data_IF_837091962315
#
_entry.id   IF_837091962315
#
_cell.length_a   1.000
_cell.length_b   1.000
_cell.length_c   1.000
_cell.angle_alpha   90.00
_cell.angle_beta   90.00
_cell.angle_gamma   90.00
#
_symmetry.space_group_name_H-M   'P 1'
#
loop_
_entity.id
_entity.type
_entity.pdbx_description
1 polymer ?
#
# COMPACT_ATOMS: atom_id res chain seq x y z
N UNK A 1 42.27 10.04 36.67
CA UNK A 1 41.44 11.40 35.34
C UNK A 1 42.04 10.43 34.06
N UNK A 2 40.59 9.26 33.80
CA UNK A 2 41.22 8.16 32.86
C UNK A 2 39.44 7.57 32.73
N UNK A 3 38.72 8.02 32.72
CA UNK A 3 37.23 7.63 32.21
C UNK A 3 36.27 8.73 31.52
N UNK A 4 36.59 9.72 31.24
CA UNK A 4 35.82 10.52 29.88
C UNK A 4 36.31 10.72 28.33
N UNK A 5 37.23 9.41 28.26
CA UNK A 5 37.93 9.32 26.61
C UNK A 5 37.28 8.24 26.45
N UNK A 6 36.91 7.16 27.13
CA UNK A 6 36.49 5.99 26.71
C UNK A 6 34.82 6.04 26.14
N UNK A 7 34.26 7.01 27.01
CA UNK A 7 32.73 7.32 26.13
C UNK A 7 32.68 8.20 25.10
N UNK A 8 33.50 8.78 24.83
CA UNK A 8 33.47 9.76 23.32
C UNK A 8 33.68 8.77 22.50
N UNK A 9 35.04 7.25 22.26
CA UNK A 9 34.96 6.59 21.67
C UNK A 9 33.72 5.62 21.06
N UNK A 10 33.15 5.43 22.01
CA UNK A 10 31.30 4.65 21.67
C UNK A 10 30.54 5.73 21.32
N UNK A 11 30.52 6.86 21.14
CA UNK A 11 29.64 7.92 20.55
C UNK A 11 30.16 7.89 18.71
N UNK A 12 31.12 8.09 18.34
CA UNK A 12 31.85 8.26 17.11
C UNK A 12 31.42 7.02 15.87
N UNK A 13 31.11 5.88 16.46
CA UNK A 13 30.35 4.26 15.87
C UNK A 13 29.63 4.88 14.89
N UNK A 14 28.69 5.94 14.94
CA UNK A 14 27.37 5.97 14.86
C UNK A 14 27.67 6.76 13.49
N UNK A 15 28.83 6.34 12.39
CA UNK A 15 28.47 6.88 10.95
C UNK A 15 27.48 6.59 9.92
N UNK A 16 26.73 7.53 9.92
CA UNK A 16 25.79 8.30 8.55
C UNK A 16 26.31 7.01 7.64
N UNK A 17 25.37 5.67 7.58
CA UNK A 17 25.45 5.07 6.13
C UNK A 17 24.72 5.64 5.19
N UNK A 18 24.91 6.56 3.89
CA UNK A 18 24.27 6.60 3.53
C UNK A 18 24.05 5.82 2.36
N UNK A 19 22.54 5.62 2.73
CA UNK A 19 22.17 4.29 2.11
C UNK A 19 21.73 4.81 0.64
N UNK A 20 23.04 4.73 -0.04
CA UNK A 20 23.43 4.56 -1.67
C UNK A 20 22.47 3.61 -2.13
N UNK A 21 21.29 3.40 -2.68
CA UNK A 21 20.60 2.31 -3.04
C UNK A 21 21.49 1.73 -4.66
N UNK A 22 21.62 0.31 -4.16
CA UNK A 22 22.59 0.10 -5.21
C UNK A 22 21.46 -0.25 -6.45
N UNK A 23 21.92 0.33 -8.00
CA UNK A 23 20.81 0.13 -9.00
C UNK A 23 20.15 -1.22 -8.79
N UNK A 24 20.16 -2.55 -8.79
CA UNK A 24 19.55 -3.36 -8.42
C UNK A 24 18.44 -3.13 -7.36
N UNK A 25 18.47 -2.84 -6.52
CA UNK A 25 17.96 -2.54 -5.22
C UNK A 25 16.89 -1.29 -5.53
N UNK A 26 17.43 -0.83 -6.18
CA UNK A 26 16.03 0.08 -7.60
C UNK A 26 15.07 -0.36 -8.37
N UNK A 27 15.92 -0.94 -9.04
CA UNK A 27 14.47 -1.77 -9.45
C UNK A 27 13.85 -3.00 -9.41
N UNK A 28 14.17 -3.58 -8.42
CA UNK A 28 13.07 -4.01 -7.32
C UNK A 28 12.67 -3.90 -6.76
N UNK A 29 13.01 -2.64 -6.18
CA UNK A 29 11.72 -1.41 -5.16
C UNK A 29 10.57 -1.24 -6.22
N UNK A 30 11.19 -0.63 -7.91
CA UNK A 30 10.10 0.24 -9.04
C UNK A 30 9.13 -1.72 -8.96
N UNK A 31 9.88 -2.41 -9.22
CA UNK A 31 9.19 -3.39 -9.53
C UNK A 31 7.90 -4.27 -8.62
N UNK A 32 8.60 -4.13 -7.43
CA UNK A 32 6.91 -4.23 -6.18
C UNK A 32 6.35 -3.07 -6.40
N UNK A 33 6.43 -2.09 -6.51
CA UNK A 33 5.38 -0.57 -6.38
C UNK A 33 4.56 -1.60 -7.53
N UNK A 34 5.36 -1.56 -9.28
CA UNK A 34 4.69 -1.41 -10.24
C UNK A 34 3.11 -2.35 -9.61
N UNK A 35 4.08 -3.63 -9.11
CA UNK A 35 3.14 -4.63 -8.51
C UNK A 35 1.78 -4.26 -8.00
N UNK A 36 2.18 -3.47 -6.70
CA UNK A 36 1.59 -3.18 -5.69
C UNK A 36 0.06 -2.28 -6.67
N UNK A 37 1.09 -1.27 -7.29
CA UNK A 37 -0.22 -0.07 -8.26
C UNK A 37 -1.28 -1.55 -8.94
N UNK A 38 -0.75 -2.21 -10.09
CA UNK A 38 -1.67 -3.08 -10.60
C UNK A 38 -2.11 -3.85 -10.09
N UNK A 39 -1.83 -4.69 -8.83
CA UNK A 39 -2.70 -4.94 -7.86
C UNK A 39 -4.17 -4.21 -7.35
N UNK A 40 -4.04 -2.92 -6.83
CA UNK A 40 -4.97 -1.83 -6.27
C UNK A 40 -6.03 -1.82 -7.64
N UNK A 41 -5.37 -1.68 -9.00
CA UNK A 41 -6.32 -1.21 -10.07
C UNK A 41 -7.06 -2.29 -10.22
N UNK A 42 -6.46 -3.68 -10.19
CA UNK A 42 -7.17 -4.91 -10.46
C UNK A 42 -7.90 -4.93 -9.60
N UNK A 43 -7.45 -4.83 -8.18
CA UNK A 43 -8.94 -5.13 -7.44
C UNK A 43 -9.95 -4.33 -7.61
N UNK A 44 -10.29 -3.10 -7.70
CA UNK A 44 -10.84 -2.30 -7.74
C UNK A 44 -11.33 -2.49 -9.25
N UNK A 45 -10.97 -2.62 -10.52
CA UNK A 45 -11.42 -3.54 -11.98
C UNK A 45 -12.61 -4.58 -11.11
N UNK A 46 -12.30 -5.69 -10.84
CA UNK A 46 -12.43 -6.93 -10.34
C UNK A 46 -13.98 -6.39 -9.36
N UNK A 47 -13.85 -5.66 -8.74
CA UNK A 47 -15.01 -5.16 -7.90
C UNK A 47 -15.94 -4.64 -8.33
N UNK A 48 -15.55 -3.63 -9.63
CA UNK A 48 -16.57 -3.23 -9.85
C UNK A 48 -17.54 -4.10 -10.77
N UNK A 49 -16.41 -4.82 -11.58
CA UNK A 49 -17.37 -5.83 -12.68
C UNK A 49 -18.37 -7.00 -12.27
N UNK A 50 -17.80 -7.31 -10.75
CA UNK A 50 -18.30 -8.18 -10.26
C UNK A 50 -19.93 -7.45 -9.35
N UNK A 51 -19.62 -6.34 -8.97
CA UNK A 51 -20.53 -5.52 -8.40
C UNK A 51 -21.66 -4.99 -9.35
N UNK A 52 -21.19 -4.74 -10.42
CA UNK A 52 -22.23 -4.39 -12.00
C UNK A 52 -23.06 -5.63 -12.35
N UNK A 53 -22.17 -6.79 -12.14
CA UNK A 53 -23.29 -7.46 -12.44
C UNK A 53 -24.21 -8.19 -11.33
N UNK A 54 -23.95 -7.93 -10.16
CA UNK A 54 -24.90 -8.35 -8.96
C UNK A 54 -25.85 -7.41 -8.90
N UNK A 55 -25.65 -6.19 -9.36
CA UNK A 55 -26.66 -5.04 -9.28
C UNK A 55 -27.47 -4.86 -10.54
N UNK A 56 -28.91 -4.91 -10.23
CA UNK A 56 -30.01 -4.84 -11.43
C UNK A 56 -30.24 -2.97 -11.86
N UNK A 57 -30.30 -2.91 -12.92
CA UNK A 57 -30.35 -1.44 -13.75
C UNK A 57 -29.38 0.30 -13.45
N UNK A 58 -27.95 -0.75 -13.97
CA UNK A 58 -26.80 0.05 -13.81
C UNK A 58 -26.65 1.31 -12.60
N UNK A 59 -27.01 0.99 -11.59
CA UNK A 59 -26.61 1.63 -10.42
C UNK A 59 -25.54 2.24 -10.45
N UNK A 60 -24.38 1.33 -10.70
CA UNK A 60 -23.12 1.63 -10.95
C UNK A 60 -22.86 2.66 -12.42
N UNK A 61 -22.40 3.62 -12.18
CA UNK A 61 -21.99 4.99 -13.09
C UNK A 61 -20.88 3.91 -13.57
N UNK A 62 -20.45 4.26 -14.94
CA UNK A 62 -19.34 4.11 -15.29
C UNK A 62 -17.86 4.20 -14.70
N UNK A 63 -17.32 2.84 -14.72
CA UNK A 63 -15.89 2.70 -13.66
C UNK A 63 -14.73 4.05 -13.61
N UNK A 64 -15.13 4.98 -14.75
CA UNK A 64 -14.55 5.88 -15.17
C UNK A 64 -14.83 7.37 -13.87
N UNK A 65 -16.05 7.35 -13.33
CA UNK A 65 -16.29 7.81 -12.54
C UNK A 65 -15.74 7.61 -11.21
N UNK A 66 -15.59 6.65 -10.92
CA UNK A 66 -14.84 5.98 -9.73
C UNK A 66 -13.37 5.89 -9.35
N UNK A 67 -12.38 6.87 -10.87
CA UNK A 67 -10.88 6.55 -10.80
C UNK A 67 -9.91 7.17 -9.61
N UNK A 68 -10.85 8.08 -8.83
CA UNK A 68 -10.15 8.75 -7.62
C UNK A 68 -9.76 7.37 -6.77
N UNK A 69 -10.48 6.38 -6.57
CA UNK A 69 -10.79 5.47 -5.33
C UNK A 69 -9.25 4.98 -5.41
N UNK A 70 -9.24 4.19 -7.04
CA UNK A 70 -7.85 3.48 -6.94
C UNK A 70 -6.92 4.29 -6.91
N UNK A 71 -6.72 5.71 -7.35
CA UNK A 71 -5.59 6.74 -7.09
C UNK A 71 -5.36 7.00 -6.15
N UNK A 72 -6.03 7.47 -5.21
CA UNK A 72 -5.53 8.04 -3.94
C UNK A 72 -5.72 6.60 -2.73
N UNK A 73 -5.80 5.61 -3.11
CA UNK A 73 -5.68 4.15 -2.25
C UNK A 73 -4.13 3.98 -2.74
N UNK A 74 -3.96 3.63 -4.20
CA UNK A 74 -2.40 3.47 -4.50
C UNK A 74 -1.66 4.39 -3.99
N UNK A 75 -1.68 5.50 -3.75
CA UNK A 75 -0.97 6.98 -3.40
C UNK A 75 -0.62 6.52 -1.70
N UNK A 76 -1.71 6.26 -0.98
CA UNK A 76 -2.13 5.81 0.22
C UNK A 76 -1.25 4.71 0.65
N UNK A 77 -1.49 3.86 -0.36
CA UNK A 77 -0.48 2.48 0.00
C UNK A 77 0.39 2.24 -0.15
N UNK A 78 1.03 2.85 -1.43
CA UNK A 78 2.66 3.10 -1.57
C UNK A 78 3.18 4.01 -0.37
N UNK A 79 2.88 4.89 0.16
CA UNK A 79 3.36 5.79 1.14
C UNK A 79 3.14 4.94 2.42
N UNK A 80 2.26 3.99 3.06
CA UNK A 80 2.34 3.22 4.32
C UNK A 80 3.31 2.24 3.77
N UNK A 81 3.27 1.19 2.77
CA UNK A 81 4.13 0.44 2.54
C UNK A 81 5.56 1.03 2.91
N UNK A 82 5.87 2.12 2.12
CA UNK A 82 7.26 2.92 1.84
C UNK A 82 7.97 3.79 3.20
N UNK A 83 6.75 4.03 4.11
CA UNK A 83 7.32 4.01 5.70
C UNK A 83 7.52 3.23 6.37
N UNK A 84 6.55 1.96 6.08
CA UNK A 84 6.95 0.72 7.05
C UNK A 84 7.93 -0.11 6.12
N UNK A 85 8.67 0.07 5.21
CA UNK A 85 9.71 -0.26 4.32
C UNK A 85 9.70 -1.66 4.28
N UNK A 86 8.61 -2.09 3.32
CA UNK A 86 7.96 -3.41 2.77
C UNK A 86 8.66 -3.40 1.71
N UNK A 87 9.48 -2.44 1.28
CA UNK A 87 10.32 -2.48 -0.34
C UNK A 87 11.54 -3.07 -0.58
N UNK A 88 12.21 -2.78 1.03
CA UNK A 88 13.56 -4.14 1.60
C UNK A 88 13.77 -4.96 1.98
N UNK A 89 14.52 -5.23 0.91
CA UNK A 89 15.04 -7.08 1.28
C UNK A 89 14.70 -7.24 2.97
N UNK A 90 13.94 -7.82 3.55
CA UNK A 90 14.34 -7.96 4.51
C UNK A 90 14.40 -9.53 4.96
N UNK A 91 14.95 -10.45 6.16
CA UNK A 91 15.69 -11.78 6.16
C UNK A 91 14.33 -12.22 6.25
N UNK A 92 14.87 -14.28 5.93
CA UNK A 92 13.27 -14.93 5.83
C UNK A 92 12.49 -14.82 7.10
N UNK A 93 11.45 -13.71 6.70
CA UNK A 93 10.15 -13.50 7.68
C UNK A 93 9.21 -14.86 7.52
N UNK A 94 8.60 -14.81 8.02
CA UNK A 94 7.76 -16.09 8.50
C UNK A 94 6.71 -15.80 7.25
N UNK A 95 6.23 -16.25 6.14
CA UNK A 95 5.25 -15.95 4.94
C UNK A 95 3.68 -15.26 5.74
N UNK A 96 3.21 -16.22 6.63
CA UNK A 96 2.15 -15.48 7.58
C UNK A 96 2.40 -14.49 8.37
N UNK A 97 3.50 -13.39 8.70
CA UNK A 97 3.87 -12.39 9.07
C UNK A 97 3.60 -11.34 8.14
N UNK A 98 4.01 -11.76 6.82
CA UNK A 98 3.78 -11.03 5.56
C UNK A 98 2.65 -10.56 5.25
N UNK A 99 1.88 -11.84 5.34
CA UNK A 99 0.44 -11.67 4.90
C UNK A 99 -0.41 -10.94 5.96
N UNK A 100 -0.25 -11.37 6.94
CA UNK A 100 -1.38 -10.19 8.01
C UNK A 100 -0.57 -8.34 8.27
N UNK A 101 0.40 -8.56 7.58
CA UNK A 101 0.87 -6.89 7.83
C UNK A 101 0.56 -6.76 6.36
N UNK A 102 0.16 -6.91 5.27
CA UNK A 102 -0.73 -6.26 3.97
C UNK A 102 -1.74 -6.48 4.35
N UNK A 103 -2.54 -7.50 5.19
CA UNK A 103 -3.92 -7.19 5.45
C UNK A 103 -3.96 -5.57 6.40
N UNK A 104 -3.05 -5.47 7.42
CA UNK A 104 -3.06 -4.45 8.55
C UNK A 104 -3.01 -3.48 7.56
N UNK A 105 -1.55 -3.38 6.72
CA UNK A 105 -1.36 -2.08 6.29
C UNK A 105 -2.49 -1.70 4.74
N UNK A 106 -2.96 -2.62 4.07
CA UNK A 106 -4.32 -2.11 3.31
C UNK A 106 -5.18 -1.47 3.84
N UNK A 107 -6.20 -2.52 4.84
CA UNK A 107 -6.34 -1.43 5.47
C UNK A 107 -6.40 -0.30 6.01
N UNK A 108 -5.45 0.04 6.54
CA UNK A 108 -5.20 1.39 7.40
C UNK A 108 -5.48 2.71 5.49
N UNK A 109 -4.74 1.81 4.22
CA UNK A 109 -4.71 2.29 3.27
C UNK A 109 -6.03 3.02 2.50
N UNK A 110 -7.25 1.74 3.05
CA UNK A 110 -8.53 1.72 3.16
C UNK A 110 -8.94 2.81 3.17
N UNK A 111 -9.30 3.02 4.79
CA UNK A 111 -9.21 4.01 5.71
C UNK A 111 -9.11 5.12 5.36
N UNK A 112 -7.60 5.54 4.82
CA UNK A 112 -7.19 6.67 4.84
C UNK A 112 -7.86 7.26 3.54
N UNK A 113 -7.64 6.56 2.58
CA UNK A 113 -8.67 6.92 1.22
C UNK A 113 -9.86 7.26 1.11
N UNK A 114 -10.92 6.50 2.34
CA UNK A 114 -12.21 6.85 2.32
C UNK A 114 -12.02 8.18 3.19
N UNK A 115 -11.19 8.42 4.02
CA UNK A 115 -11.40 10.16 4.71
C UNK A 115 -10.87 10.81 3.76
N UNK A 116 -9.82 10.47 3.06
CA UNK A 116 -8.91 11.45 2.39
C UNK A 116 -10.21 12.20 1.19
N UNK A 117 -10.90 11.19 0.82
CA UNK A 117 -11.90 11.76 -0.26
C UNK A 117 -13.84 11.83 0.42
N UNK A 118 -13.14 11.60 1.49
CA UNK A 118 -14.90 12.29 2.44
C UNK A 118 -14.43 13.83 2.54
N UNK A 119 -13.19 13.87 2.96
CA UNK A 119 -12.72 15.29 3.27
C UNK A 119 -12.37 16.23 2.23
N UNK A 120 -11.47 15.69 1.08
CA UNK A 120 -11.34 16.50 -0.24
C UNK A 120 -12.18 16.58 -0.89
N UNK A 121 -13.06 15.68 -1.31
CA UNK A 121 -14.13 15.54 -2.50
C UNK A 121 -15.68 15.83 -2.08
N UNK A 122 -16.08 16.97 -1.31
CA UNK A 122 -17.62 16.96 -1.19
C UNK A 122 -18.53 16.59 -2.12
N UNK A 123 -19.26 15.30 -1.52
CA UNK A 123 -20.75 14.95 -3.24
C UNK A 123 -20.00 13.59 -3.54
N UNK A 124 -18.73 12.83 -3.27
CA UNK A 124 -18.13 11.37 -3.83
C UNK A 124 -19.28 10.63 -3.10
N UNK A 125 -20.17 10.45 -4.31
CA UNK A 125 -21.00 8.82 -4.41
C UNK A 125 -20.69 8.06 -4.39
N UNK A 126 -20.59 6.79 -3.64
CA UNK A 126 -20.17 5.38 -4.05
C UNK A 126 -20.46 4.52 -3.25
N UNK A 127 -20.54 3.22 -3.95
CA UNK A 127 -21.42 2.43 -3.26
C UNK A 127 -20.25 1.59 -2.27
N UNK A 128 -20.83 1.81 -1.12
CA UNK A 128 -19.86 0.88 0.23
C UNK A 128 -19.18 -0.34 -0.24
N UNK A 129 -20.58 -1.09 -0.46
CA UNK A 129 -20.11 -2.59 -0.95
C UNK A 129 -19.45 -2.59 -2.06
N UNK A 130 -18.83 -1.58 -2.96
CA UNK A 130 -17.92 -1.58 -3.87
C UNK A 130 -16.55 -1.70 -3.25
N UNK A 131 -16.30 -0.59 -2.03
CA UNK A 131 -15.30 -0.28 -1.37
C UNK A 131 -14.81 -1.95 -0.63
N UNK A 132 -15.58 -2.68 0.05
CA UNK A 132 -15.46 -3.88 0.84
C UNK A 132 -15.06 -4.79 -0.35
N UNK A 133 -15.57 -5.01 -1.72
CA UNK A 133 -14.91 -6.33 -2.49
C UNK A 133 -13.47 -6.05 -3.07
N UNK A 134 -13.25 -4.30 -3.43
CA UNK A 134 -12.21 -4.28 -3.87
C UNK A 134 -11.23 -4.43 -3.03
N UNK A 135 -11.48 -4.08 -1.59
CA UNK A 135 -10.61 -4.52 -0.43
C UNK A 135 -10.14 -5.75 -0.20
N UNK A 136 -11.49 -6.83 -0.58
CA UNK A 136 -11.44 -8.27 -0.42
C UNK A 136 -10.87 -8.81 -1.36
N UNK A 137 -10.49 -7.82 -2.71
CA UNK A 137 -9.83 -8.86 -3.59
C UNK A 137 -8.21 -8.59 -3.98
N UNK A 138 -7.92 -6.75 -3.31
CA UNK A 138 -6.44 -6.15 -3.35
C UNK A 138 -5.98 -7.13 -2.50
N UNK A 139 -6.39 -7.10 -1.26
CA UNK A 139 -5.86 -8.46 -0.01
C UNK A 139 -4.93 -9.80 -0.91
N UNK A 140 -6.34 -10.57 -1.29
CA UNK A 140 -5.63 -11.64 -2.26
C UNK A 140 -5.17 -11.42 -3.34
N UNK A 141 -4.51 -10.27 -4.26
CA UNK A 141 -4.14 -9.93 -5.38
C UNK A 141 -2.47 -9.59 -4.79
N UNK A 142 -2.56 -8.87 -3.66
CA UNK A 142 -1.05 -8.35 -3.21
C UNK A 142 -0.26 -9.58 -2.74
N UNK A 143 -0.75 -10.66 -2.01
CA UNK A 143 -0.47 -11.84 -1.18
C UNK A 143 -0.02 -12.58 -2.34
N UNK A 144 -0.63 -12.98 -3.55
CA UNK A 144 0.08 -13.59 -4.64
C UNK A 144 0.94 -12.78 -5.39
N UNK A 145 0.91 -11.83 -5.57
CA UNK A 145 1.97 -10.79 -6.21
C UNK A 145 3.01 -10.25 -5.52
N UNK A 146 3.35 -10.60 -4.32
CA UNK A 146 4.37 -10.48 -3.36
C UNK A 146 5.22 -11.73 -2.47
#
# INVERSE_FOLDING_TARGET
MTDSASYDEYKAGRVKRRVFIKRPQLYFMLGLVLIDLVSVWLGYFAGYTILDRMLPDNELGPFSEFWRLPLVHSLALIAIFFIQRMYQRRRPVAHLDEFFKVILYNTVAVLFTVAALTLTVPQFRYHRSFVVYAWAIIIMVLNIGR
#
